data_IF_960428692014
#
_entry.id   IF_960428692014
#
_cell.length_a   1.000
_cell.length_b   1.000
_cell.length_c   1.000
_cell.angle_alpha   90.00
_cell.angle_beta   90.00
_cell.angle_gamma   90.00
#
_symmetry.space_group_name_H-M   'P 1'
#
loop_
_entity.id
_entity.type
_entity.pdbx_description
1 polymer ?
#
# COMPACT_ATOMS: atom_id res chain seq x y z
N UNK A 1 -24.47 8.87 -38.24
CA UNK A 1 -24.65 9.48 -37.32
C UNK A 1 -23.77 8.18 -35.77
N UNK A 2 -22.47 7.70 -36.24
CA UNK A 2 -22.42 6.41 -35.18
C UNK A 2 -22.26 6.56 -33.86
N UNK A 3 -23.24 6.11 -33.20
CA UNK A 3 -22.89 6.11 -31.83
C UNK A 3 -21.41 5.85 -31.43
N UNK A 4 -20.62 6.87 -30.78
CA UNK A 4 -19.53 6.63 -29.91
C UNK A 4 -19.72 5.16 -29.00
N UNK A 5 -19.04 4.34 -29.21
CA UNK A 5 -19.14 2.86 -28.27
C UNK A 5 -17.98 3.51 -27.09
N UNK A 6 -18.61 3.90 -26.10
CA UNK A 6 -18.13 4.37 -25.15
C UNK A 6 -16.85 2.68 -24.30
N UNK A 7 -15.76 2.67 -24.81
CA UNK A 7 -15.32 1.73 -24.24
C UNK A 7 -15.23 1.51 -22.64
N UNK A 8 -16.03 0.24 -22.79
CA UNK A 8 -16.70 -0.65 -21.60
C UNK A 8 -15.32 -0.55 -20.49
N UNK A 9 -15.10 -0.35 -19.53
CA UNK A 9 -14.14 0.50 -18.66
C UNK A 9 -14.15 -1.06 -17.95
N UNK A 10 -12.86 -1.76 -18.17
CA UNK A 10 -12.13 -2.60 -18.36
C UNK A 10 -12.02 -3.61 -16.73
N UNK A 11 -12.31 -4.18 -16.29
CA UNK A 11 -11.61 -4.99 -15.31
C UNK A 11 -10.35 -3.99 -14.43
N UNK A 12 -10.54 -3.26 -13.20
CA UNK A 12 -9.60 -2.60 -12.80
C UNK A 12 -8.42 -3.68 -12.91
N UNK A 13 -6.92 -3.16 -13.35
CA UNK A 13 -5.72 -3.92 -12.69
C UNK A 13 -5.21 -4.15 -11.11
N UNK A 14 -4.75 -5.14 -10.78
CA UNK A 14 -4.05 -5.33 -9.39
C UNK A 14 -2.90 -5.38 -9.12
N UNK A 15 -2.10 -5.18 -8.83
CA UNK A 15 -0.44 -5.23 -8.87
C UNK A 15 -0.32 -5.81 -7.43
N UNK A 16 0.60 -6.95 -7.49
CA UNK A 16 0.99 -6.82 -6.12
C UNK A 16 2.76 -6.14 -6.21
N UNK A 17 2.82 -5.49 -4.95
CA UNK A 17 3.92 -4.88 -4.75
C UNK A 17 5.21 -5.78 -3.59
N UNK A 18 6.48 -5.68 -4.17
CA UNK A 18 7.07 -6.24 -2.53
C UNK A 18 8.22 -5.23 -2.91
N UNK A 19 8.19 -4.44 -1.42
CA UNK A 19 8.61 -3.21 -0.85
C UNK A 19 9.99 -3.91 0.20
N UNK A 20 11.28 -3.81 -0.20
CA UNK A 20 12.34 -4.21 0.56
C UNK A 20 13.16 -3.30 1.44
N UNK A 21 13.43 -3.19 2.67
CA UNK A 21 14.34 -2.23 3.29
C UNK A 21 15.28 -3.16 4.31
N UNK A 22 16.49 -2.51 4.79
CA UNK A 22 17.29 -2.41 5.62
C UNK A 22 17.27 -2.08 6.65
N UNK A 23 18.33 -1.61 7.90
CA UNK A 23 18.19 -1.18 8.70
C UNK A 23 18.06 0.64 8.55
N UNK A 24 17.31 1.19 8.84
CA UNK A 24 17.10 2.91 8.84
C UNK A 24 16.10 2.92 7.77
N UNK A 25 16.06 1.89 6.95
CA UNK A 25 14.84 2.18 5.53
C UNK A 25 13.40 2.61 6.23
N UNK A 26 12.99 2.42 7.68
CA UNK A 26 11.55 2.72 7.70
C UNK A 26 10.86 3.51 7.45
N UNK A 27 11.58 5.00 7.14
CA UNK A 27 11.15 5.95 6.93
C UNK A 27 11.10 6.34 5.17
N UNK A 28 11.71 5.45 4.83
CA UNK A 28 11.87 5.77 2.98
C UNK A 28 11.15 4.69 2.81
N UNK A 29 10.75 3.42 3.43
CA UNK A 29 9.98 2.40 2.84
C UNK A 29 8.30 3.17 3.26
N UNK A 30 8.32 3.69 4.00
CA UNK A 30 7.06 3.89 4.75
C UNK A 30 6.66 5.35 3.56
N UNK A 31 7.74 5.75 3.07
CA UNK A 31 7.12 7.28 2.06
C UNK A 31 6.96 6.25 0.65
N UNK A 32 8.20 5.35 0.62
CA UNK A 32 7.57 4.80 -0.88
C UNK A 32 6.26 3.60 -0.90
N UNK A 33 6.07 3.51 0.44
CA UNK A 33 4.19 2.99 0.21
C UNK A 33 3.27 3.49 0.27
N UNK A 34 3.50 5.05 0.73
CA UNK A 34 2.46 6.18 0.55
C UNK A 34 2.33 6.60 -1.11
N UNK A 35 3.25 6.48 -1.45
CA UNK A 35 3.42 6.83 -3.27
C UNK A 35 3.08 6.19 -4.18
N UNK A 36 2.96 4.82 -4.12
CA UNK A 36 2.72 3.79 -4.52
C UNK A 36 1.12 2.88 -3.91
N UNK A 37 0.52 3.36 -2.95
CA UNK A 37 -0.89 3.03 -2.51
C UNK A 37 -1.62 3.09 -2.89
N UNK A 38 -2.15 2.21 -3.45
CA UNK A 38 -3.95 1.67 -4.67
C UNK A 38 -4.72 1.14 -3.62
N UNK A 39 -6.11 1.15 -3.17
CA UNK A 39 -7.11 0.21 -2.32
C UNK A 39 -6.98 -1.27 -2.96
N UNK A 40 -7.17 -1.07 -4.43
CA UNK A 40 -7.30 -2.61 -5.38
C UNK A 40 -6.09 -3.38 -5.35
N UNK A 41 -5.03 -3.21 -4.31
CA UNK A 41 -3.44 -3.24 -5.15
C UNK A 41 -3.15 -4.14 -3.72
N UNK A 42 -1.93 -5.24 -3.48
CA UNK A 42 -1.22 -5.86 -2.73
C UNK A 42 -0.16 -5.46 -2.41
N UNK A 43 0.38 -5.23 -1.26
CA UNK A 43 1.78 -4.89 -0.44
C UNK A 43 2.40 -5.72 0.53
N UNK A 44 3.46 -6.55 0.46
CA UNK A 44 4.29 -6.85 1.26
C UNK A 44 5.57 -6.17 1.60
N UNK A 45 5.63 -5.59 2.59
CA UNK A 45 6.33 -4.89 3.01
C UNK A 45 7.60 -5.83 3.73
N UNK A 46 8.96 -5.92 3.50
CA UNK A 46 10.10 -6.50 4.15
C UNK A 46 11.15 -5.80 4.68
N UNK A 47 11.29 -6.40 5.97
CA UNK A 47 12.53 -5.90 6.86
C UNK A 47 13.48 -7.17 7.07
N UNK A 48 14.68 -6.51 6.51
CA UNK A 48 15.63 -8.04 6.84
C UNK A 48 15.68 -8.22 8.54
N UNK A 49 16.22 -9.13 8.61
CA UNK A 49 16.61 -9.94 9.79
C UNK A 49 17.60 -8.53 10.84
N UNK A 50 18.41 -7.68 10.32
CA UNK A 50 19.45 -7.33 11.19
C UNK A 50 18.39 -5.80 11.68
N UNK A 51 18.05 -5.78 11.01
CA UNK A 51 16.61 -4.35 11.38
C UNK A 51 16.19 -4.64 13.03
N UNK A 52 16.72 -4.14 13.83
CA UNK A 52 15.93 -3.98 15.42
C UNK A 52 14.76 -4.22 15.30
N UNK A 53 14.15 -5.05 16.30
CA UNK A 53 12.97 -5.22 16.29
C UNK A 53 12.13 -4.43 17.08
N UNK A 54 12.56 -3.17 17.40
CA UNK A 54 11.71 -1.87 17.74
C UNK A 54 11.33 -0.90 16.46
N UNK A 55 12.49 -1.12 15.06
CA UNK A 55 12.25 -0.22 14.41
C UNK A 55 10.72 -0.96 13.50
N UNK A 56 10.97 -2.68 13.19
CA UNK A 56 10.13 -3.28 12.80
C UNK A 56 8.53 -2.72 12.96
N UNK A 57 8.37 -2.98 14.54
CA UNK A 57 7.54 -2.70 15.22
C UNK A 57 6.83 -1.00 15.08
N UNK A 58 7.78 0.20 15.12
CA UNK A 58 7.35 1.09 14.39
C UNK A 58 6.64 1.02 13.28
N UNK A 59 7.86 0.61 12.30
CA UNK A 59 7.00 0.82 11.23
C UNK A 59 5.59 0.40 10.72
N UNK A 60 5.25 -1.15 11.72
CA UNK A 60 4.23 -1.84 11.33
C UNK A 60 2.88 -1.17 12.06
N UNK A 61 3.14 -0.60 13.10
CA UNK A 61 2.49 0.35 14.16
C UNK A 61 2.05 2.23 13.14
N UNK A 62 3.09 2.16 12.45
CA UNK A 62 2.86 3.90 11.93
C UNK A 62 1.83 3.34 10.71
N UNK A 63 2.23 2.08 10.37
CA UNK A 63 1.66 1.98 8.48
C UNK A 63 -0.32 1.77 9.04
N UNK A 64 -0.30 1.12 9.86
CA UNK A 64 -1.73 0.36 11.08
C UNK A 64 -2.37 2.07 11.34
N UNK A 65 -1.75 2.95 11.88
CA UNK A 65 -2.40 4.31 12.18
C UNK A 65 -2.75 4.94 11.11
N UNK A 66 -2.10 5.26 9.78
CA UNK A 66 -2.09 5.74 8.95
C UNK A 66 -3.45 6.51 8.37
N UNK A 67 -4.15 6.78 7.93
CA UNK A 67 -5.79 7.10 7.82
C UNK A 67 -5.50 6.56 5.88
N UNK A 68 -4.31 7.05 5.57
CA UNK A 68 -3.94 6.84 3.84
C UNK A 68 -4.65 5.16 3.49
N UNK A 69 -4.17 4.34 4.67
CA UNK A 69 -4.56 2.45 4.73
C UNK A 69 -5.75 2.21 5.16
N UNK A 70 -6.15 3.15 5.71
CA UNK A 70 -7.79 2.84 6.03
C UNK A 70 -8.86 2.49 5.03
N UNK A 71 -9.55 1.29 4.39
CA UNK A 71 -10.22 1.01 3.83
C UNK A 71 -11.44 2.06 4.68
N UNK A 72 -11.80 3.02 3.86
CA UNK A 72 -13.76 3.32 4.65
C UNK A 72 -14.31 2.27 3.96
N UNK A 73 -14.84 0.99 4.62
CA UNK A 73 -15.72 0.41 4.26
C UNK A 73 -17.58 1.20 4.22
N UNK A 74 -17.96 1.59 2.96
CA UNK A 74 -19.41 2.55 3.25
C UNK A 74 -20.00 1.40 3.90
N UNK A 75 -21.06 1.75 5.05
CA UNK A 75 -22.12 0.95 5.36
C UNK A 75 -22.15 -0.01 6.64
N UNK A 76 -21.02 0.15 7.55
CA UNK A 76 -21.63 -0.37 8.72
C UNK A 76 -21.60 1.29 9.85
N UNK A 77 -22.88 1.81 9.80
CA UNK A 77 -23.30 2.17 10.70
C UNK A 77 -24.87 1.98 11.10
#
# INVERSE_FOLDING_TARGET
MRAEERPTQGPMPKIAYLVSGSTGDGATLRRTLRALYHLANTYVVHLDLEVPAAERAELAAVIHIDPVYVRSVPGEL
#
